data_IF_980400454063
#
_entry.id   IF_980400454063
#
_cell.length_a   1.000
_cell.length_b   1.000
_cell.length_c   1.000
_cell.angle_alpha   90.00
_cell.angle_beta   90.00
_cell.angle_gamma   90.00
#
_symmetry.space_group_name_H-M   'P 1'
#
loop_
_entity.id
_entity.type
_entity.pdbx_description
1 polymer ?
#
# COMPACT_ATOMS: atom_id res chain seq x y z
N UNK A 1 -14.94 34.79 -4.84
CA UNK A 1 -13.62 33.99 -4.88
C UNK A 1 -13.95 32.41 -4.68
N UNK A 2 -12.98 32.03 -5.76
CA UNK A 2 -12.99 29.98 -5.75
C UNK A 2 -11.56 29.66 -5.10
N UNK A 3 -11.66 28.97 -4.11
CA UNK A 3 -10.70 28.34 -3.82
C UNK A 3 -10.34 26.83 -4.18
N UNK A 4 -9.37 25.98 -4.55
CA UNK A 4 -9.55 24.42 -5.04
C UNK A 4 -8.56 24.12 -4.02
N UNK A 5 -8.12 22.92 -3.07
CA UNK A 5 -7.18 21.82 -2.36
C UNK A 5 -7.33 20.61 -3.29
N UNK A 6 -6.18 20.09 -3.44
CA UNK A 6 -6.44 18.75 -3.78
C UNK A 6 -4.68 18.47 -3.10
N UNK A 7 -4.83 16.81 -2.79
CA UNK A 7 -3.70 16.20 -2.24
C UNK A 7 -3.01 16.01 -3.14
N UNK A 8 -3.35 15.77 -4.95
CA UNK A 8 -2.69 15.25 -6.16
C UNK A 8 -3.46 16.06 -7.17
N UNK A 9 -2.41 16.22 -7.97
CA UNK A 9 -2.53 17.19 -9.36
C UNK A 9 -2.35 16.05 -10.37
N UNK A 10 -3.58 16.37 -11.39
CA UNK A 10 -3.59 15.18 -12.72
C UNK A 10 -1.89 15.68 -13.57
N UNK A 11 -1.24 14.66 -13.99
CA UNK A 11 0.00 14.84 -14.32
C UNK A 11 -0.04 15.05 -15.88
N UNK A 12 -1.76 14.86 -16.68
CA UNK A 12 -1.93 15.06 -17.55
C UNK A 12 -2.43 16.84 -18.10
N UNK A 13 -1.69 17.63 -19.13
CA UNK A 13 -2.37 18.83 -19.27
C UNK A 13 -3.31 19.41 -19.21
N UNK A 14 -4.30 18.63 -20.18
CA UNK A 14 -5.59 18.79 -20.52
C UNK A 14 -5.95 19.27 -19.28
N UNK A 15 -6.26 17.96 -18.34
CA UNK A 15 -7.07 17.95 -16.98
C UNK A 15 -6.35 19.18 -15.95
N UNK A 16 -5.30 19.67 -15.75
CA UNK A 16 -4.33 20.70 -15.49
C UNK A 16 -5.12 21.59 -15.55
N UNK A 17 -5.51 22.06 -16.95
CA UNK A 17 -5.94 23.59 -17.45
C UNK A 17 -7.10 23.83 -17.47
N UNK A 18 -8.15 22.56 -17.14
CA UNK A 18 -9.27 22.46 -16.87
C UNK A 18 -9.70 23.12 -15.25
N UNK A 19 -8.93 22.52 -14.44
CA UNK A 19 -8.50 22.76 -12.86
C UNK A 19 -8.44 24.69 -12.85
N UNK A 20 -7.20 24.89 -13.69
CA UNK A 20 -6.67 26.07 -13.38
C UNK A 20 -7.87 27.12 -14.35
N UNK A 21 -8.19 26.75 -14.77
CA UNK A 21 -9.54 27.59 -15.93
C UNK A 21 -10.70 27.72 -14.38
N UNK A 22 -10.81 26.80 -13.56
CA UNK A 22 -12.05 26.48 -13.06
C UNK A 22 -11.78 27.47 -11.58
N UNK A 23 -10.68 27.37 -10.98
CA UNK A 23 -9.95 27.97 -9.58
C UNK A 23 -8.82 28.70 -9.67
N UNK A 24 -8.46 29.02 -11.10
CA UNK A 24 -7.15 29.76 -10.99
C UNK A 24 -6.12 29.11 -10.94
N UNK A 25 -4.53 29.71 -11.09
CA UNK A 25 -3.29 28.91 -11.29
C UNK A 25 -3.13 28.46 -9.15
N UNK A 26 -1.88 27.24 -9.06
CA UNK A 26 -1.60 27.12 -8.00
C UNK A 26 -0.58 28.15 -7.66
N UNK A 27 -1.57 28.74 -6.40
CA UNK A 27 -0.75 29.72 -5.58
C UNK A 27 0.19 28.94 -4.36
N UNK A 28 -0.22 27.83 -3.87
CA UNK A 28 0.60 27.49 -2.81
C UNK A 28 0.84 26.19 -3.00
N UNK A 29 1.80 25.57 -2.58
CA UNK A 29 1.99 23.69 -2.33
C UNK A 29 3.28 23.33 -0.94
N UNK A 30 1.93 22.47 -0.47
CA UNK A 30 2.33 21.79 0.49
C UNK A 30 3.19 20.57 0.24
N UNK A 31 4.51 20.09 0.79
CA UNK A 31 4.75 18.90 0.36
C UNK A 31 4.59 17.70 1.71
N UNK A 32 4.14 16.68 1.98
CA UNK A 32 4.19 15.81 2.84
C UNK A 32 5.22 15.53 3.93
N UNK A 33 6.71 15.81 3.12
CA UNK A 33 7.90 15.63 3.88
C UNK A 33 8.10 17.11 4.53
N UNK A 34 7.97 18.25 4.15
CA UNK A 34 7.46 19.05 4.57
C UNK A 34 7.04 19.39 5.91
N UNK A 35 5.97 19.43 6.07
CA UNK A 35 4.95 18.48 7.23
C UNK A 35 5.60 17.46 8.16
N UNK A 36 6.39 16.67 7.82
CA UNK A 36 7.13 15.10 8.42
C UNK A 36 8.09 16.33 9.12
N UNK A 37 9.20 17.21 8.54
CA UNK A 37 9.67 17.51 9.26
C UNK A 37 9.32 18.88 10.33
N UNK A 38 7.99 19.47 9.96
CA UNK A 38 7.36 20.33 11.20
C UNK A 38 6.79 19.27 12.39
N UNK A 39 6.58 18.08 12.16
CA UNK A 39 6.13 17.22 13.07
C UNK A 39 4.52 17.31 12.79
N UNK A 40 4.08 17.87 12.31
CA UNK A 40 2.72 17.43 11.84
C UNK A 40 2.07 16.27 11.37
N UNK A 41 2.55 15.57 10.37
CA UNK A 41 2.67 14.08 10.17
C UNK A 41 3.76 13.05 10.51
N UNK A 42 3.18 11.82 10.59
CA UNK A 42 3.85 10.67 11.69
C UNK A 42 5.28 10.92 10.28
N UNK A 43 6.54 10.31 10.72
CA UNK A 43 7.58 10.22 9.89
C UNK A 43 7.31 8.72 9.54
N UNK A 44 8.15 8.30 8.36
CA UNK A 44 7.88 6.97 7.72
C UNK A 44 9.16 6.46 7.09
N UNK A 45 9.44 4.91 7.89
CA UNK A 45 10.58 4.00 6.77
C UNK A 45 9.33 3.34 5.56
N UNK A 46 9.62 3.43 4.33
CA UNK A 46 9.49 1.98 3.22
C UNK A 46 10.21 1.18 3.43
N UNK A 47 10.06 0.20 3.55
CA UNK A 47 10.49 -1.35 2.92
C UNK A 47 10.21 -1.82 2.21
N UNK A 48 10.85 -1.92 0.78
CA UNK A 48 10.49 -2.58 -0.15
C UNK A 48 10.62 -4.07 -0.19
N UNK A 49 10.41 -5.13 -0.28
CA UNK A 49 10.27 -6.20 -0.20
C UNK A 49 10.57 -6.85 -1.78
N UNK A 50 11.30 -7.53 -1.91
CA UNK A 50 11.49 -7.98 -2.85
C UNK A 50 11.08 -9.85 -3.21
N UNK A 51 10.26 -10.25 -3.14
CA UNK A 51 9.93 -12.07 -2.75
C UNK A 51 10.95 -12.47 -4.59
N UNK A 52 11.73 -13.39 -3.60
CA UNK A 52 11.89 -14.08 -5.12
C UNK A 52 11.29 -15.37 -5.81
N UNK A 53 10.48 -14.68 -6.75
CA UNK A 53 9.78 -15.62 -7.38
C UNK A 53 10.11 -16.18 -9.02
N UNK A 54 10.93 -15.53 -9.15
CA UNK A 54 11.81 -16.44 -10.51
C UNK A 54 12.04 -17.79 -10.62
N UNK A 55 12.19 -18.22 -9.03
CA UNK A 55 12.53 -19.71 -10.08
C UNK A 55 11.98 -20.63 -10.25
N UNK A 56 10.46 -20.39 -9.76
CA UNK A 56 9.02 -21.20 -10.35
C UNK A 56 8.56 -20.57 -11.85
N UNK A 57 8.47 -19.46 -12.38
CA UNK A 57 8.31 -19.09 -13.55
C UNK A 57 8.51 -18.19 -14.11
N UNK A 58 8.99 -17.67 -15.30
CA UNK A 58 9.16 -16.65 -16.25
C UNK A 58 8.25 -16.00 -16.95
N UNK A 59 7.61 -14.96 -16.26
CA UNK A 59 6.66 -13.88 -17.02
C UNK A 59 7.64 -13.23 -18.07
N UNK A 60 8.37 -13.92 -18.71
CA UNK A 60 8.95 -13.05 -19.32
C UNK A 60 8.53 -11.91 -21.13
N UNK A 61 8.42 -11.46 -21.60
CA UNK A 61 7.76 -10.67 -22.41
C UNK A 61 6.21 -10.44 -22.67
N UNK A 62 5.37 -10.59 -21.62
CA UNK A 62 3.93 -9.84 -21.55
C UNK A 62 4.05 -8.40 -21.65
N UNK A 63 2.97 -7.93 -22.53
CA UNK A 63 2.43 -7.02 -22.72
C UNK A 63 1.96 -5.85 -21.17
N UNK A 64 2.01 -4.58 -20.94
CA UNK A 64 1.76 -4.02 -19.65
C UNK A 64 0.02 -3.55 -19.84
N UNK A 65 -0.47 -4.38 -20.08
CA UNK A 65 -1.93 -4.96 -20.18
C UNK A 65 -2.55 -5.04 -19.01
N UNK A 66 -3.76 -4.55 -18.48
CA UNK A 66 -4.55 -5.03 -17.70
C UNK A 66 -4.51 -6.36 -17.20
N UNK A 67 -4.71 -7.69 -18.23
CA UNK A 67 -5.03 -8.60 -18.22
C UNK A 67 -3.80 -9.42 -17.85
N UNK A 68 -2.49 -9.19 -18.61
CA UNK A 68 -1.45 -9.83 -17.79
C UNK A 68 -1.08 -9.09 -16.45
N UNK A 69 -1.62 -8.30 -16.20
CA UNK A 69 -0.93 -7.97 -14.44
C UNK A 69 -2.11 -8.65 -13.96
N UNK A 70 -3.13 -9.11 -14.18
CA UNK A 70 -4.60 -9.46 -13.34
C UNK A 70 -3.65 -11.16 -13.37
N UNK A 71 -3.00 -11.73 -14.47
CA UNK A 71 -2.69 -12.89 -14.47
C UNK A 71 -1.63 -13.13 -13.68
N UNK A 72 -0.80 -12.40 -13.84
CA UNK A 72 0.63 -12.38 -12.75
C UNK A 72 0.35 -12.12 -11.42
N UNK A 73 -0.42 -11.25 -11.17
CA UNK A 73 -0.81 -11.53 -9.43
C UNK A 73 -1.71 -12.50 -9.35
N UNK A 74 -2.53 -13.19 -10.03
CA UNK A 74 -2.98 -14.21 -9.56
C UNK A 74 -2.52 -15.41 -9.44
N UNK A 75 -1.23 -15.52 -10.09
CA UNK A 75 -0.08 -16.79 -10.18
C UNK A 75 0.43 -16.54 -8.72
N UNK A 76 0.97 -15.14 -8.80
CA UNK A 76 1.47 -14.77 -7.48
C UNK A 76 0.64 -15.16 -6.45
N UNK A 77 -0.57 -15.02 -6.07
CA UNK A 77 -1.44 -15.63 -4.81
C UNK A 77 -1.96 -17.20 -5.10
N UNK A 78 -1.62 -17.65 -6.31
CA UNK A 78 -1.59 -18.97 -6.46
C UNK A 78 -0.70 -19.54 -5.82
N UNK A 79 0.57 -19.50 -5.63
CA UNK A 79 1.92 -19.68 -4.64
C UNK A 79 1.82 -20.05 -3.30
N UNK A 80 1.34 -21.01 -2.74
CA UNK A 80 0.71 -21.30 -1.09
C UNK A 80 1.56 -20.65 -0.01
N UNK A 81 3.31 -21.43 -0.82
CA UNK A 81 4.28 -20.68 0.36
C UNK A 81 4.35 -19.28 0.28
N UNK A 82 4.62 -18.61 -0.95
CA UNK A 82 4.48 -17.56 -0.82
C UNK A 82 3.00 -16.44 -0.12
N UNK A 83 1.95 -17.04 0.43
CA UNK A 83 0.93 -16.59 0.94
C UNK A 83 1.33 -17.04 2.27
N UNK A 84 1.46 -18.23 2.74
CA UNK A 84 1.88 -18.72 4.36
C UNK A 84 3.11 -17.61 4.30
N UNK A 85 4.48 -17.50 3.90
CA UNK A 85 5.44 -16.46 4.41
C UNK A 85 4.70 -15.06 4.58
N UNK A 86 4.02 -14.71 3.88
CA UNK A 86 3.16 -13.13 3.74
C UNK A 86 2.20 -12.89 4.98
N UNK A 87 1.70 -14.05 4.98
CA UNK A 87 0.88 -14.16 5.89
C UNK A 87 1.82 -13.82 7.56
N UNK A 88 2.27 -15.34 7.47
CA UNK A 88 3.95 -14.67 9.16
C UNK A 88 4.00 -13.76 9.39
N UNK A 89 4.70 -13.34 8.16
CA UNK A 89 5.19 -11.86 8.00
C UNK A 89 4.22 -10.35 8.71
N UNK A 90 2.80 -10.46 8.30
CA UNK A 90 1.35 -9.60 8.47
C UNK A 90 1.65 -9.99 10.30
N UNK A 91 1.12 -11.16 10.57
CA UNK A 91 0.88 -11.38 12.00
C UNK A 91 2.01 -11.06 12.80
N UNK A 92 3.24 -11.12 12.28
CA UNK A 92 4.76 -11.11 13.31
C UNK A 92 4.83 -9.52 13.72
N UNK A 93 4.77 -8.37 12.35
CA UNK A 93 4.54 -7.21 12.12
C UNK A 93 3.57 -6.47 13.09
N UNK A 94 2.15 -7.12 12.74
CA UNK A 94 1.30 -6.80 13.75
C UNK A 94 1.19 -7.37 15.40
N UNK A 95 1.61 -8.39 15.82
CA UNK A 95 2.22 -8.47 16.79
C UNK A 95 3.10 -7.65 17.40
N UNK A 96 4.14 -7.87 16.88
CA UNK A 96 5.21 -6.68 17.51
C UNK A 96 5.16 -4.97 17.34
N UNK A 97 4.58 -5.06 16.19
CA UNK A 97 4.78 -3.31 16.02
C UNK A 97 3.52 -2.61 15.65
N UNK A 98 2.18 -3.38 16.22
CA UNK A 98 0.91 -2.67 16.47
C UNK A 98 0.11 -3.08 15.08
N UNK A 99 -1.29 -1.97 14.63
CA UNK A 99 -1.96 -2.55 14.25
C UNK A 99 -1.40 -2.06 12.54
N UNK A 100 -1.91 -3.20 12.04
CA UNK A 100 -1.78 -3.28 10.69
C UNK A 100 -2.52 -3.37 9.28
N UNK A 101 -2.78 -2.50 8.03
CA UNK A 101 -3.41 -2.47 7.57
C UNK A 101 -2.67 -2.85 6.15
N UNK A 102 -3.66 -4.33 5.64
CA UNK A 102 -3.13 -5.10 4.43
C UNK A 102 -4.07 -4.31 3.15
N UNK A 103 -2.53 -3.68 2.56
CA UNK A 103 -3.56 -3.77 0.60
C UNK A 103 -3.53 -4.73 -0.24
N UNK A 104 -4.49 -5.32 -0.84
CA UNK A 104 -4.55 -5.81 -1.75
C UNK A 104 -5.20 -5.74 -3.07
N UNK A 105 -4.66 -5.68 -4.35
CA UNK A 105 -5.50 -5.64 -5.81
C UNK A 105 -7.02 -5.71 -5.99
N UNK A 106 -7.24 -7.87 -5.53
CA UNK A 106 -8.55 -7.75 -5.93
C UNK A 106 -8.76 -8.17 -4.03
N UNK A 107 -10.34 -8.41 -4.41
CA UNK A 107 -10.99 -9.19 -2.95
C UNK A 107 -10.82 -10.53 -3.03
N UNK A 108 -10.59 -11.20 -4.02
CA UNK A 108 -10.16 -12.59 -3.82
C UNK A 108 -9.33 -12.86 -2.85
N UNK A 109 -8.15 -11.99 -3.34
CA UNK A 109 -6.51 -11.94 -2.85
C UNK A 109 -6.81 -11.78 -1.13
N UNK A 110 -7.77 -10.93 -0.89
CA UNK A 110 -7.64 -10.22 0.54
C UNK A 110 -8.36 -11.09 1.29
N UNK A 111 -9.67 -12.41 0.87
CA UNK A 111 -9.67 -13.77 1.28
C UNK A 111 -8.93 -14.72 1.80
N UNK A 112 -8.11 -15.35 0.32
CA UNK A 112 -7.06 -15.86 0.67
C UNK A 112 -5.98 -15.63 1.81
N UNK A 113 -5.72 -14.15 2.16
CA UNK A 113 -4.82 -13.53 3.16
C UNK A 113 -5.84 -13.66 4.49
N UNK A 114 -6.94 -13.53 4.12
CA UNK A 114 -7.28 -13.58 5.86
C UNK A 114 -7.91 -15.15 6.61
N UNK A 115 -8.06 -15.75 5.48
CA UNK A 115 -7.86 -17.20 5.58
C UNK A 115 -6.41 -17.52 6.04
N UNK A 116 -5.36 -17.13 5.67
CA UNK A 116 -4.39 -17.70 6.51
C UNK A 116 -3.84 -16.70 7.33
N UNK A 117 -4.48 -15.83 7.96
CA UNK A 117 -3.77 -14.68 9.17
C UNK A 117 -5.48 -15.16 10.17
N UNK A 118 -4.88 -15.78 11.35
CA UNK A 118 -5.76 -16.19 12.01
C UNK A 118 -6.34 -14.24 13.25
N UNK A 119 -7.49 -13.79 12.93
CA UNK A 119 -8.17 -13.01 14.02
C UNK A 119 -8.03 -11.76 12.68
N UNK A 120 -7.95 -11.81 11.23
CA UNK A 120 -7.92 -11.03 10.60
C UNK A 120 -9.08 -10.60 10.11
N UNK A 121 -9.39 -9.35 10.09
CA UNK A 121 -10.83 -8.76 9.04
C UNK A 121 -10.73 -8.48 7.60
N UNK A 122 -11.14 -9.67 6.19
CA UNK A 122 -11.28 -8.70 5.14
C UNK A 122 -12.31 -7.62 4.74
N UNK A 123 -12.19 -6.52 4.20
CA UNK A 123 -13.48 -5.52 4.17
C UNK A 123 -13.47 -5.56 2.73
N UNK A 124 -14.40 -5.29 2.04
CA UNK A 124 -14.23 -5.05 0.61
C UNK A 124 -15.76 -3.43 0.52
N UNK A 125 -15.88 -3.31 -0.53
CA UNK A 125 -16.84 -2.23 -1.02
C UNK A 125 -18.60 -2.43 -0.76
N UNK A 126 -18.01 -3.76 -0.37
CA UNK A 126 -19.99 -3.95 -0.08
C UNK A 126 -19.90 -4.32 1.06
N UNK A 127 -19.25 -3.84 1.87
CA UNK A 127 -19.29 -4.22 3.63
C UNK A 127 -20.39 -3.40 4.26
N UNK A 128 -21.18 -3.01 4.76
CA UNK A 128 -22.07 -2.10 5.13
C UNK A 128 -21.77 -1.41 6.68
N UNK A 129 -21.02 -2.23 6.85
CA UNK A 129 -20.30 -2.11 8.71
C UNK A 129 -19.25 -1.30 8.52
N UNK A 130 -18.48 -1.10 7.22
CA UNK A 130 -17.30 -0.54 7.78
C UNK A 130 -16.63 0.42 8.65
N UNK A 131 -17.33 1.19 8.74
CA UNK A 131 -17.13 2.39 9.93
C UNK A 131 -16.85 1.51 11.23
N UNK A 132 -17.72 1.05 11.54
CA UNK A 132 -18.02 0.06 12.54
C UNK A 132 -16.30 -0.35 12.40
N UNK A 133 -15.76 -1.12 11.69
CA UNK A 133 -15.00 -1.91 11.25
C UNK A 133 -13.80 -1.28 11.84
N UNK A 134 -13.64 -0.20 11.21
CA UNK A 134 -12.41 0.86 11.55
C UNK A 134 -12.22 1.38 12.44
N UNK A 135 -13.57 1.89 13.28
CA UNK A 135 -13.45 2.32 14.82
C UNK A 135 -12.44 1.11 15.45
N UNK A 136 -13.64 -0.22 15.90
CA UNK A 136 -13.02 -1.08 16.22
C UNK A 136 -11.59 -1.38 15.84
N UNK A 137 -10.93 -1.41 14.64
CA UNK A 137 -9.51 -1.35 14.43
C UNK A 137 -8.78 -0.68 14.84
N UNK A 138 -9.18 0.84 15.18
CA UNK A 138 -8.49 1.90 15.76
C UNK A 138 -8.39 1.82 16.92
N UNK A 139 -9.36 1.12 17.64
CA UNK A 139 -9.70 1.60 19.37
C UNK A 139 -8.92 0.53 19.90
N UNK A 140 -8.38 -0.96 19.38
CA UNK A 140 -7.64 -1.94 19.51
C UNK A 140 -6.38 -2.32 18.96
N UNK A 141 -5.63 -3.14 19.83
CA UNK A 141 -4.07 -3.22 19.47
C UNK A 141 -4.06 -4.64 18.60
N UNK A 142 -2.76 -4.39 17.83
CA UNK A 142 -1.97 -5.59 17.39
C UNK A 142 -3.33 -5.93 16.18
N UNK A 143 -3.92 -5.47 15.48
CA UNK A 143 -4.92 -6.62 14.91
C UNK A 143 -4.54 -6.05 13.23
N UNK A 144 -4.93 -7.07 12.55
CA UNK A 144 -5.01 -6.90 10.90
C UNK A 144 -5.74 -6.37 10.13
N UNK A 145 -5.97 -5.12 9.38
CA UNK A 145 -7.32 -5.28 8.92
C UNK A 145 -7.03 -5.27 7.28
N UNK A 146 -7.56 -5.75 5.97
CA UNK A 146 -7.50 -6.54 5.21
C UNK A 146 -8.10 -5.73 4.15
N UNK A 147 -7.71 -4.67 3.30
CA UNK A 147 -8.64 -3.92 2.28
C UNK A 147 -7.83 -4.06 0.81
N UNK A 148 -8.98 -4.02 0.21
CA UNK A 148 -8.86 -3.75 -1.66
C UNK A 148 -8.12 -1.96 -1.37
N UNK A 149 -7.08 -1.79 -2.45
CA UNK A 149 -6.48 -0.37 -2.37
C UNK A 149 -7.26 0.54 -3.00
N UNK A 150 -8.44 0.38 -3.62
CA UNK A 150 -9.83 0.53 -4.05
C UNK A 150 -10.52 1.78 -2.90
N UNK A 151 -10.86 0.92 -1.98
CA UNK A 151 -11.41 1.20 -0.97
C UNK A 151 -10.43 2.24 0.31
N UNK A 152 -8.93 1.97 -0.01
CA UNK A 152 -8.34 2.36 1.33
C UNK A 152 -8.40 3.98 0.49
N UNK A 153 -8.01 4.27 -0.38
CA UNK A 153 -8.06 5.56 -1.57
C UNK A 153 -9.16 6.40 -1.41
N UNK A 154 -10.61 5.76 -1.13
CA UNK A 154 -11.59 6.52 -0.89
C UNK A 154 -12.22 6.97 0.62
N UNK A 155 -11.80 6.50 1.57
CA UNK A 155 -12.27 6.77 2.43
C UNK A 155 -12.18 6.21 4.01
N UNK A 156 -10.70 6.11 4.34
CA UNK A 156 -9.92 5.37 5.56
C UNK A 156 -10.11 6.00 6.39
N UNK A 157 -10.26 6.79 7.16
CA UNK A 157 -9.75 7.54 8.57
C UNK A 157 -9.74 6.79 9.68
N UNK A 158 -8.53 6.10 9.74
CA UNK A 158 -7.91 5.30 10.65
C UNK A 158 -6.47 5.66 11.00
N UNK A 159 -6.17 6.98 12.43
CA UNK A 159 -5.01 7.35 12.68
C UNK A 159 -4.15 6.31 12.86
N UNK A 160 -4.57 5.34 13.99
CA UNK A 160 -3.34 4.20 14.52
C UNK A 160 -3.37 3.08 13.65
N UNK A 161 -2.87 3.53 12.47
CA UNK A 161 -2.41 2.46 11.40
C UNK A 161 -0.78 2.23 11.62
N UNK A 162 -0.29 1.92 12.03
CA UNK A 162 1.26 1.94 12.64
C UNK A 162 1.86 1.11 11.46
N UNK A 163 1.51 0.38 11.10
CA UNK A 163 2.00 -0.50 9.68
C UNK A 163 1.14 -0.56 8.65
N UNK A 164 1.72 -0.23 7.17
CA UNK A 164 1.17 -0.48 6.00
C UNK A 164 1.78 -1.61 5.32
N UNK A 165 1.14 -2.44 4.67
CA UNK A 165 1.40 -3.37 4.39
C UNK A 165 0.64 -3.11 2.55
N UNK A 166 1.79 -2.99 1.79
CA UNK A 166 0.85 -2.98 0.37
C UNK A 166 1.59 -4.67 -0.54
N UNK A 167 0.38 -4.92 -1.06
CA UNK A 167 1.23 -6.80 -1.51
C UNK A 167 0.88 -6.18 -3.00
N UNK A 168 1.85 -6.39 -4.30
CA UNK A 168 1.82 -5.48 -5.27
C UNK A 168 0.64 -4.83 -5.96
N UNK A 169 1.43 -3.79 -5.60
CA UNK A 169 0.35 -2.63 -5.74
C UNK A 169 0.10 -1.59 -7.02
N UNK A 170 0.54 -2.45 -7.91
CA UNK A 170 0.93 -1.96 -9.46
C UNK A 170 1.52 -1.01 -9.76
N UNK A 171 0.92 0.03 -10.70
CA UNK A 171 1.77 1.72 -11.00
C UNK A 171 0.85 2.31 -10.87
N UNK A 172 -0.15 2.85 -10.37
CA UNK A 172 -1.25 3.73 -10.51
C UNK A 172 -0.70 4.31 -8.77
N UNK A 173 0.46 5.61 -8.82
CA UNK A 173 0.73 5.67 -7.68
C UNK A 173 -0.20 6.78 -7.11
N UNK A 174 -0.59 7.52 -7.75
CA UNK A 174 -1.75 8.46 -7.48
C UNK A 174 -2.77 8.08 -5.94
N UNK A 175 -3.17 6.45 -6.16
CA UNK A 175 -3.87 5.86 -5.28
C UNK A 175 -2.68 5.50 -3.75
N UNK A 176 -1.42 5.21 -4.55
CA UNK A 176 -0.12 4.82 -3.26
C UNK A 176 -0.45 6.02 -2.17
N UNK A 177 -0.31 7.30 -3.22
CA UNK A 177 -0.07 8.45 -2.31
C UNK A 177 -0.89 9.12 -1.54
N UNK A 178 -2.43 8.30 -2.15
CA UNK A 178 -3.15 9.12 -1.20
C UNK A 178 -3.65 8.29 -0.16
N UNK A 179 -3.30 6.85 -0.15
CA UNK A 179 -3.19 6.02 0.91
C UNK A 179 -2.10 6.28 1.99
N UNK A 180 -0.83 7.05 1.69
CA UNK A 180 0.01 6.73 1.93
C UNK A 180 0.10 8.36 3.17
N UNK A 181 -0.79 9.35 2.59
CA UNK A 181 -0.93 10.69 3.03
C UNK A 181 -1.57 10.78 4.30
N UNK A 182 -2.78 9.56 4.13
CA UNK A 182 -3.89 8.75 5.14
C UNK A 182 -3.16 8.05 6.50
N UNK A 183 -2.07 6.68 5.85
CA UNK A 183 -0.91 6.57 6.96
C UNK A 183 -0.43 8.17 7.55
N UNK A 184 0.10 8.64 7.36
CA UNK A 184 0.89 9.56 8.03
C UNK A 184 0.36 10.96 8.77
N UNK A 185 -1.16 10.46 9.38
CA UNK A 185 -1.56 10.63 10.45
C UNK A 185 -0.78 10.44 11.53
N UNK A 186 -1.05 11.29 12.49
CA UNK A 186 -0.65 11.20 13.87
C UNK A 186 -2.00 10.85 14.12
N UNK A 187 -1.48 9.82 15.87
CA UNK A 187 -2.00 9.25 16.65
C UNK A 187 -1.57 9.84 18.21
N UNK A 188 -2.01 9.80 19.19
CA UNK A 188 -1.48 10.22 20.80
C UNK A 188 -0.11 9.06 20.99
N UNK A 189 -0.29 7.80 20.47
CA UNK A 189 0.84 6.95 20.38
C UNK A 189 1.53 6.62 19.29
N UNK A 190 1.03 7.21 17.84
CA UNK A 190 1.75 7.07 16.80
C UNK A 190 2.56 8.09 16.20
N UNK A 191 3.40 8.29 16.64
CA UNK A 191 5.03 8.84 15.55
C UNK A 191 5.34 9.09 14.03
N UNK A 192 5.37 7.64 14.13
CA UNK A 192 6.10 6.44 13.14
C UNK A 192 4.77 5.93 11.89
N UNK A 193 5.19 5.91 11.17
CA UNK A 193 4.41 4.62 9.99
C UNK A 193 5.41 4.09 9.47
N UNK A 194 5.44 2.75 9.45
CA UNK A 194 6.08 1.56 8.65
C UNK A 194 5.34 1.37 7.40
N UNK A 195 6.00 0.66 6.41
CA UNK A 195 5.30 0.51 5.01
C UNK A 195 6.40 -0.25 4.34
N UNK A 196 5.38 -1.59 4.38
CA UNK A 196 6.22 -2.75 3.51
C UNK A 196 5.41 -2.45 2.11
N UNK A 197 6.30 -2.45 1.24
CA UNK A 197 5.82 -2.66 -0.73
C UNK A 197 6.37 -3.78 -0.92
N UNK A 198 5.17 -5.03 -0.77
CA UNK A 198 6.27 -6.19 -1.27
C UNK A 198 5.66 -6.34 -2.74
N UNK A 199 6.52 -6.43 -3.32
CA UNK A 199 6.82 -7.13 -4.92
C UNK A 199 7.26 -8.43 -5.17
N UNK A 200 6.82 -9.10 -6.31
CA UNK A 200 7.76 -10.04 -6.57
C UNK A 200 9.05 -10.09 -7.75
N UNK A 201 10.12 -10.55 -8.03
CA UNK A 201 10.84 -10.12 -9.03
C UNK A 201 11.06 -11.03 -10.23
N UNK A 202 9.71 -10.75 -10.98
CA UNK A 202 8.89 -11.35 -12.07
C UNK A 202 8.33 -10.27 -12.32
N UNK A 203 8.64 -10.33 -14.38
CA UNK A 203 7.39 -9.67 -15.01
C UNK A 203 7.04 -8.30 -15.05
N UNK A 204 5.44 -7.81 -14.50
CA UNK A 204 5.43 -6.31 -14.48
C UNK A 204 5.41 -5.70 -13.28
N UNK A 205 5.72 -7.40 -12.01
CA UNK A 205 6.28 -6.90 -10.63
C UNK A 205 7.20 -5.59 -10.36
N UNK A 206 8.46 -6.66 -11.02
CA UNK A 206 9.12 -5.39 -10.70
C UNK A 206 9.31 -4.13 -11.37
N UNK A 207 8.95 -4.11 -12.98
CA UNK A 207 8.73 -3.11 -13.23
C UNK A 207 7.55 -1.71 -12.74
N UNK A 208 6.86 -2.09 -12.16
CA UNK A 208 5.68 -1.62 -11.09
C UNK A 208 6.72 -1.26 -9.50
N UNK A 209 7.71 -1.60 -9.20
CA UNK A 209 8.33 -1.50 -8.31
C UNK A 209 9.07 -0.66 -8.55
N UNK A 210 9.58 -0.62 -9.64
CA UNK A 210 11.03 0.11 -9.72
C UNK A 210 10.15 1.36 -10.41
N UNK A 211 9.51 1.84 -10.92
CA UNK A 211 8.04 3.05 -10.96
C UNK A 211 8.45 3.80 -9.38
N UNK A 212 7.84 2.88 -8.63
CA UNK A 212 7.50 3.33 -7.17
C UNK A 212 8.70 3.77 -6.67
N UNK A 213 9.83 3.33 -6.70
CA UNK A 213 11.24 3.70 -6.34
C UNK A 213 11.65 5.80 -6.68
N UNK A 214 11.10 5.65 -7.92
CA UNK A 214 11.26 7.01 -8.49
C UNK A 214 10.74 7.64 -7.99
N UNK A 215 9.38 7.38 -7.66
CA UNK A 215 8.68 8.35 -6.66
C UNK A 215 8.38 8.67 -5.48
N UNK A 216 8.78 7.88 -4.58
CA UNK A 216 9.23 7.84 -3.07
C UNK A 216 10.75 8.63 -3.01
N UNK A 217 11.62 8.85 -4.31
CA UNK A 217 12.47 9.41 -4.04
C UNK A 217 12.09 11.39 -4.72
N UNK A 218 11.39 11.28 -5.20
CA UNK A 218 10.71 12.44 -6.14
C UNK A 218 9.81 13.05 -4.18
N UNK A 219 9.41 12.19 -4.00
CA UNK A 219 8.84 12.47 -2.52
C UNK A 219 9.59 12.16 -1.25
N UNK A 220 10.70 12.32 -1.30
CA UNK A 220 11.91 12.74 -0.35
C UNK A 220 11.28 11.52 0.84
N UNK A 221 10.89 10.66 0.50
CA UNK A 221 10.62 9.10 1.24
C UNK A 221 11.66 8.40 2.02
N UNK A 222 12.39 8.17 2.69
CA UNK A 222 13.56 7.13 3.33
C UNK A 222 12.78 5.79 2.49
N UNK A 223 13.35 4.91 2.04
CA UNK A 223 13.14 3.70 1.62
C UNK A 223 14.88 2.46 1.03
N UNK A 224 14.24 1.72 2.31
CA UNK A 224 14.80 0.82 2.05
C UNK A 224 14.36 -0.65 0.80
N UNK A 225 15.82 -1.12 -0.26
CA UNK A 225 14.88 -2.45 -0.76
C UNK A 225 15.80 -3.84 -0.02
N UNK A 226 14.72 -4.60 0.40
CA UNK A 226 15.66 -5.99 0.93
C UNK A 226 14.88 -7.18 0.09
N UNK A 227 15.92 -8.41 -0.24
CA UNK A 227 15.90 -9.44 -1.12
C UNK A 227 14.90 -10.14 -0.14
N UNK A 228 14.21 -11.25 -0.40
CA UNK A 228 13.72 -12.43 0.55
C UNK A 228 13.07 -13.39 -0.21
N UNK A 229 14.30 -13.72 0.57
CA UNK A 229 14.19 -15.62 -0.20
C UNK A 229 13.15 -16.67 0.49
N UNK A 230 11.92 -16.66 -0.19
CA UNK A 230 10.73 -17.07 0.92
C UNK A 230 10.75 -18.89 0.99
N UNK A 231 11.65 -19.28 -0.01
CA UNK A 231 11.61 -20.69 -0.68
C UNK A 231 12.26 -21.80 0.24
N UNK A 232 13.41 -20.67 1.11
CA UNK A 232 14.57 -22.09 2.05
C UNK A 232 14.35 -22.13 3.26
N UNK A 233 13.55 -21.53 3.71
CA UNK A 233 13.00 -21.88 5.34
C UNK A 233 12.88 -22.82 5.60
N UNK A 234 11.99 -24.06 4.69
CA UNK A 234 11.48 -25.02 4.65
C UNK A 234 12.08 -26.53 4.36
N UNK A 235 13.43 -26.28 4.84
CA UNK A 235 14.20 -27.36 4.39
C UNK A 235 14.90 -27.91 5.83
N UNK A 236 14.59 -28.10 6.85
CA UNK A 236 15.17 -28.64 8.01
C UNK A 236 14.34 -29.23 8.75
#
# INVERSE_FOLDING_TARGET
>A
FRFGCSGTMPKEEIFRYQIEGAVGKIIFTLRAWELQEQGVLADSNIYQLCLEDSKNKTYAGMSETHDDWFDEVNWMFGQKQRVEYIADMIQNIAVEKGNTLVLVQYRKHGKVLAAAIPGSLSLDGRDKGRMEHYKEFNDTDNNVLICTFGIASKGIDIPRIFNLVMIEPGKKFEKVNQILGRGFRKAKDKTHLNVYDIFGNVGLSTKHAARRRTLYREAKQPFEQVKVNYVSTNSK
#
